data_IF_956105775082
#
_entry.id   IF_956105775082
#
_cell.length_a   1.000
_cell.length_b   1.000
_cell.length_c   1.000
_cell.angle_alpha   90.00
_cell.angle_beta   90.00
_cell.angle_gamma   90.00
#
_symmetry.space_group_name_H-M   'P 1'
#
loop_
_entity.id
_entity.type
_entity.pdbx_description
1 polymer ?
#
# COMPACT_ATOMS: atom_id res chain seq x y z
N UNK A 1 -89.08 -36.82 -36.24
CA UNK A 1 -87.67 -37.04 -35.94
C UNK A 1 -88.14 -39.07 -36.00
N UNK A 2 -87.10 -39.68 -37.02
CA UNK A 2 -87.83 -40.77 -37.26
C UNK A 2 -86.56 -41.69 -36.16
N UNK A 3 -86.95 -42.78 -35.48
CA UNK A 3 -86.47 -44.19 -34.63
C UNK A 3 -84.86 -44.09 -35.06
N UNK A 4 -84.73 -44.16 -36.33
CA UNK A 4 -82.91 -44.35 -36.32
C UNK A 4 -82.29 -42.98 -36.17
N UNK A 5 -82.95 -41.59 -36.34
CA UNK A 5 -82.32 -40.25 -35.84
C UNK A 5 -82.15 -40.34 -34.69
N UNK A 6 -83.02 -40.75 -33.92
CA UNK A 6 -82.73 -40.54 -32.05
C UNK A 6 -81.29 -42.15 -31.71
N UNK A 7 -81.55 -43.21 -32.10
CA UNK A 7 -80.06 -43.93 -32.16
C UNK A 7 -79.00 -43.90 -32.05
N UNK A 8 -78.55 -42.59 -33.64
CA UNK A 8 -77.67 -42.10 -33.89
C UNK A 8 -77.11 -40.99 -33.24
N UNK A 9 -78.30 -40.35 -32.88
CA UNK A 9 -77.92 -39.13 -31.77
C UNK A 9 -77.70 -39.74 -30.34
N UNK A 10 -77.97 -40.89 -30.11
CA UNK A 10 -77.97 -41.76 -28.88
C UNK A 10 -76.30 -42.25 -28.65
N UNK A 11 -76.11 -42.62 -30.10
CA UNK A 11 -74.63 -43.45 -30.17
C UNK A 11 -73.52 -42.16 -29.88
N UNK A 12 -73.74 -41.16 -31.37
CA UNK A 12 -73.24 -39.58 -31.28
C UNK A 12 -73.15 -39.14 -29.84
N UNK A 13 -73.73 -39.16 -28.92
CA UNK A 13 -73.87 -38.71 -27.34
C UNK A 13 -72.91 -39.54 -26.46
N UNK A 14 -72.91 -40.37 -26.71
CA UNK A 14 -72.02 -41.98 -25.92
C UNK A 14 -70.54 -41.34 -25.95
N UNK A 15 -70.58 -41.85 -27.43
CA UNK A 15 -69.18 -41.30 -28.41
C UNK A 15 -68.41 -39.72 -27.95
N UNK A 16 -68.84 -38.68 -27.84
CA UNK A 16 -68.62 -37.31 -27.08
C UNK A 16 -68.38 -37.63 -25.51
N UNK A 17 -68.92 -38.12 -24.91
CA UNK A 17 -68.91 -38.43 -23.29
C UNK A 17 -68.00 -39.19 -23.10
N UNK A 18 -67.13 -40.07 -23.99
CA UNK A 18 -66.11 -41.12 -23.26
C UNK A 18 -64.86 -40.61 -24.16
N UNK A 19 -64.98 -39.50 -25.46
CA UNK A 19 -63.61 -38.90 -25.82
C UNK A 19 -63.46 -37.80 -24.44
N UNK A 20 -64.50 -37.16 -23.59
CA UNK A 20 -64.05 -36.29 -23.18
C UNK A 20 -63.48 -36.69 -21.82
N UNK A 21 -64.01 -37.82 -21.21
CA UNK A 21 -63.29 -39.08 -20.06
C UNK A 21 -62.20 -39.01 -19.96
N UNK A 22 -62.06 -39.46 -21.60
CA UNK A 22 -60.27 -39.78 -22.18
C UNK A 22 -59.29 -38.25 -22.47
N UNK A 23 -59.77 -37.55 -22.63
CA UNK A 23 -59.28 -36.36 -22.60
C UNK A 23 -58.96 -36.16 -21.07
N UNK A 24 -59.83 -35.53 -20.07
CA UNK A 24 -59.73 -35.75 -18.39
C UNK A 24 -58.73 -36.24 -17.90
N UNK A 25 -58.74 -37.71 -18.33
CA UNK A 25 -57.98 -38.75 -18.22
C UNK A 25 -56.58 -38.44 -18.42
N UNK A 26 -56.63 -37.86 -19.63
CA UNK A 26 -54.90 -37.47 -19.99
C UNK A 26 -53.90 -36.23 -19.90
N UNK A 27 -55.24 -35.54 -19.62
CA UNK A 27 -54.97 -34.09 -18.86
C UNK A 27 -54.24 -34.33 -16.95
N UNK A 28 -54.86 -34.95 -16.69
CA UNK A 28 -54.28 -34.75 -15.07
C UNK A 28 -53.37 -36.20 -14.90
N UNK A 29 -53.04 -36.93 -15.92
CA UNK A 29 -51.80 -37.74 -15.84
C UNK A 29 -51.05 -36.97 -16.00
N UNK A 30 -50.94 -36.05 -16.80
CA UNK A 30 -49.97 -35.17 -17.37
C UNK A 30 -49.11 -34.24 -16.71
N UNK A 31 -50.32 -33.40 -16.00
CA UNK A 31 -50.19 -32.59 -14.42
C UNK A 31 -49.50 -33.28 -13.14
N UNK A 32 -49.19 -34.48 -13.01
CA UNK A 32 -48.58 -34.95 -11.85
C UNK A 32 -47.02 -35.30 -12.46
N UNK A 33 -46.97 -34.94 -13.33
CA UNK A 33 -45.05 -35.71 -13.92
C UNK A 33 -44.19 -33.85 -13.86
N UNK A 34 -45.55 -33.31 -13.52
CA UNK A 34 -43.89 -31.77 -13.25
C UNK A 34 -42.92 -32.05 -12.50
N UNK A 35 -41.57 -32.01 -12.80
CA UNK A 35 -40.63 -31.91 -11.97
C UNK A 35 -40.49 -31.03 -11.28
N UNK A 36 -40.91 -30.69 -9.81
CA UNK A 36 -40.34 -29.23 -9.60
C UNK A 36 -39.44 -29.05 -8.78
N UNK A 37 -38.45 -28.78 -9.21
CA UNK A 37 -37.27 -28.54 -8.36
C UNK A 37 -36.92 -27.07 -7.75
N UNK A 38 -37.04 -27.73 -6.45
CA UNK A 38 -36.43 -26.49 -5.04
C UNK A 38 -35.45 -26.29 -5.26
N UNK A 39 -34.59 -25.29 -5.30
CA UNK A 39 -33.50 -24.77 -4.36
C UNK A 39 -33.32 -23.81 -3.23
N UNK A 40 -32.92 -24.67 -1.94
CA UNK A 40 -32.86 -24.13 -1.01
C UNK A 40 -31.87 -23.07 -0.84
N UNK A 41 -32.48 -21.75 -0.88
CA UNK A 41 -31.27 -20.62 -1.01
C UNK A 41 -30.50 -20.43 0.85
N UNK A 42 -29.09 -20.42 0.31
CA UNK A 42 -28.95 -20.36 1.75
C UNK A 42 -28.08 -19.40 1.82
N UNK A 43 -28.15 -18.03 3.02
CA UNK A 43 -27.96 -16.83 2.85
C UNK A 43 -26.02 -17.11 3.71
N UNK A 44 -25.36 -16.60 2.70
CA UNK A 44 -23.81 -16.75 3.15
C UNK A 44 -23.53 -15.24 2.72
N UNK A 45 -23.21 -14.92 4.16
CA UNK A 45 -22.78 -12.96 4.32
C UNK A 45 -21.24 -13.39 3.91
N UNK A 46 -21.15 -11.92 3.08
CA UNK A 46 -19.64 -11.96 2.97
C UNK A 46 -18.74 -11.96 4.19
N UNK A 47 -17.64 -12.04 4.49
CA UNK A 47 -16.94 -12.04 5.49
C UNK A 47 -16.06 -10.74 5.54
N UNK A 48 -16.56 -9.48 6.35
CA UNK A 48 -15.48 -8.75 6.56
C UNK A 48 -14.37 -8.38 7.41
N UNK A 49 -13.03 -7.95 7.29
CA UNK A 49 -12.06 -8.04 8.22
C UNK A 49 -11.68 -6.68 7.66
N UNK A 50 -12.07 -6.10 9.26
CA UNK A 50 -11.02 -4.67 9.27
C UNK A 50 -10.07 -4.52 9.77
N UNK A 51 -8.94 -4.30 9.48
CA UNK A 51 -7.68 -3.59 10.15
C UNK A 51 -6.95 -2.75 9.78
N UNK A 52 -6.10 -2.42 10.85
CA UNK A 52 -4.84 -1.30 10.60
C UNK A 52 -3.76 -1.28 9.71
N UNK A 53 -3.85 -0.57 8.79
CA UNK A 53 -2.72 -0.54 7.96
C UNK A 53 -1.23 0.18 8.62
N UNK A 54 -0.35 -1.28 8.66
CA UNK A 54 0.67 -1.09 9.41
C UNK A 54 2.09 -0.73 8.10
N UNK A 55 3.04 0.09 8.55
CA UNK A 55 4.65 -0.18 7.89
C UNK A 55 4.96 -1.57 7.85
N UNK A 56 5.53 -1.72 6.63
CA UNK A 56 6.30 -2.88 6.55
C UNK A 56 7.92 -3.23 7.00
N UNK A 57 8.33 -2.05 7.63
CA UNK A 57 9.61 -1.79 7.99
C UNK A 57 9.35 -0.56 8.50
N UNK A 58 10.47 -0.38 9.42
CA UNK A 58 10.53 1.18 10.05
C UNK A 58 12.01 1.14 10.43
N UNK A 59 12.77 2.18 10.00
CA UNK A 59 14.01 2.65 10.20
C UNK A 59 14.14 3.59 11.09
N UNK A 60 14.84 3.59 12.19
CA UNK A 60 14.93 4.55 13.30
C UNK A 60 15.85 5.24 12.79
N UNK A 61 15.54 7.01 12.99
CA UNK A 61 17.29 7.37 12.74
C UNK A 61 17.17 8.47 14.02
N UNK A 62 17.95 8.69 14.92
CA UNK A 62 18.35 8.93 15.85
C UNK A 62 19.60 9.46 15.86
N UNK A 63 19.87 10.93 16.95
CA UNK A 63 20.53 11.93 17.04
C UNK A 63 21.93 11.15 17.64
N UNK A 64 22.96 11.65 16.82
CA UNK A 64 24.25 11.01 16.76
C UNK A 64 24.91 11.88 16.85
N UNK A 65 25.62 11.78 18.62
CA UNK A 65 26.65 13.17 19.06
C UNK A 65 27.92 13.18 17.94
N UNK A 66 29.02 11.74 17.71
CA UNK A 66 29.72 11.64 17.57
C UNK A 66 30.02 12.59 16.06
N UNK A 67 28.79 13.16 15.45
CA UNK A 67 28.78 13.81 13.91
C UNK A 67 28.78 15.39 14.48
N UNK A 68 28.34 15.56 15.88
CA UNK A 68 28.44 17.09 16.21
C UNK A 68 26.94 17.49 16.55
N UNK A 69 26.97 18.79 15.97
CA UNK A 69 25.28 19.18 16.02
C UNK A 69 24.55 18.98 15.38
N UNK A 70 22.98 19.31 14.91
CA UNK A 70 22.49 19.21 14.06
C UNK A 70 22.53 20.66 13.57
N UNK A 71 22.91 20.33 11.83
CA UNK A 71 22.80 21.77 11.50
C UNK A 71 21.49 21.85 10.61
N UNK A 72 20.87 20.91 9.82
CA UNK A 72 19.80 21.25 9.32
C UNK A 72 19.00 19.56 8.87
N UNK A 73 17.82 19.78 8.92
CA UNK A 73 17.10 18.72 8.42
C UNK A 73 16.25 19.03 6.93
N UNK A 74 16.25 18.04 6.04
CA UNK A 74 15.99 18.06 4.46
C UNK A 74 14.89 17.65 4.42
N UNK A 75 14.58 16.89 5.08
CA UNK A 75 12.89 16.32 5.35
C UNK A 75 11.73 16.93 5.98
N UNK A 76 10.46 16.70 5.53
CA UNK A 76 9.38 17.30 6.20
C UNK A 76 8.73 16.00 6.52
N UNK A 77 7.92 16.17 7.70
CA UNK A 77 7.19 15.04 8.34
C UNK A 77 5.80 14.94 7.34
N UNK A 78 5.99 13.57 6.72
CA UNK A 78 5.30 13.15 6.29
C UNK A 78 5.18 12.73 4.27
N UNK A 79 6.62 13.55 4.29
CA UNK A 79 7.50 13.33 3.17
C UNK A 79 7.70 11.97 2.54
N UNK A 80 7.37 11.72 1.51
CA UNK A 80 7.90 10.49 -0.11
C UNK A 80 9.45 10.89 -0.28
N UNK A 81 10.08 9.64 0.18
CA UNK A 81 11.42 10.04 -0.05
C UNK A 81 12.20 8.34 -1.04
N UNK A 82 13.04 8.94 -1.51
CA UNK A 82 13.55 7.58 -2.76
C UNK A 82 14.96 7.28 -1.61
N UNK A 83 15.08 5.87 -1.74
CA UNK A 83 16.81 6.04 -1.52
C UNK A 83 17.74 6.57 -1.70
N UNK A 84 18.80 6.87 -0.83
CA UNK A 84 19.67 7.93 -0.77
C UNK A 84 19.71 9.51 -0.74
N UNK A 85 17.96 9.35 -0.63
CA UNK A 85 17.83 11.15 0.01
C UNK A 85 18.42 11.62 1.38
N UNK A 86 18.49 12.47 1.01
CA UNK A 86 19.41 13.39 2.33
C UNK A 86 18.28 13.38 3.37
N UNK A 87 18.15 13.22 4.61
CA UNK A 87 17.35 13.57 5.81
C UNK A 87 18.08 14.41 6.98
N UNK A 88 19.19 14.65 7.02
CA UNK A 88 19.91 15.24 8.23
C UNK A 88 21.21 15.90 7.82
N UNK A 89 21.74 16.50 7.93
CA UNK A 89 23.05 17.18 7.91
C UNK A 89 23.84 18.00 9.32
N UNK A 90 24.81 17.17 9.74
CA UNK A 90 25.92 17.40 11.03
C UNK A 90 26.57 18.84 10.41
N UNK A 91 26.88 19.55 11.85
CA UNK A 91 28.23 20.07 11.85
C UNK A 91 29.02 19.87 12.59
N UNK A 92 30.58 19.90 12.78
CA UNK A 92 31.37 19.39 13.57
C UNK A 92 32.13 20.53 13.73
N UNK A 93 31.78 21.31 14.92
CA UNK A 93 32.29 22.82 15.13
C UNK A 93 33.71 22.32 15.42
N UNK A 94 34.54 21.15 16.23
CA UNK A 94 35.48 20.88 16.58
C UNK A 94 36.66 20.65 15.75
N UNK A 95 36.06 20.30 14.15
CA UNK A 95 37.20 20.44 13.37
C UNK A 95 37.64 22.09 12.73
N UNK A 96 37.10 23.11 13.15
CA UNK A 96 37.31 24.58 12.80
C UNK A 96 38.87 25.00 12.84
N UNK A 97 39.30 24.29 14.39
CA UNK A 97 40.62 25.02 14.78
C UNK A 97 41.71 24.30 13.99
N UNK A 98 41.26 22.94 13.91
CA UNK A 98 42.24 21.93 13.26
C UNK A 98 42.67 22.64 11.51
N UNK A 99 41.20 22.62 11.15
CA UNK A 99 41.50 23.21 9.76
C UNK A 99 41.90 24.55 9.56
N UNK A 100 41.81 25.55 10.48
CA UNK A 100 42.35 27.02 10.22
C UNK A 100 44.05 26.47 10.78
N UNK A 101 44.57 25.56 11.80
CA UNK A 101 46.05 25.22 11.93
C UNK A 101 46.43 25.14 11.02
N UNK A 102 46.10 23.70 10.51
CA UNK A 102 46.66 23.41 8.93
C UNK A 102 46.34 24.04 7.61
N UNK A 103 45.88 24.64 8.02
CA UNK A 103 46.03 25.90 6.75
C UNK A 103 47.06 27.54 6.98
N UNK A 104 47.15 27.54 8.07
CA UNK A 104 48.10 28.27 8.29
C UNK A 104 49.61 27.54 8.01
N UNK A 105 49.84 26.68 8.72
CA UNK A 105 50.72 25.79 8.09
C UNK A 105 51.19 25.26 6.84
N UNK A 106 50.47 25.31 5.94
CA UNK A 106 50.59 25.05 4.62
C UNK A 106 51.22 26.15 3.16
N UNK A 107 50.95 27.04 4.65
CA UNK A 107 52.15 28.36 3.72
C UNK A 107 53.76 28.55 4.36
N UNK A 108 53.90 27.09 4.70
CA UNK A 108 55.41 26.74 5.65
C UNK A 108 56.17 25.46 4.12
N UNK A 109 55.42 24.87 3.83
CA UNK A 109 55.85 24.01 3.40
C UNK A 109 56.92 24.24 1.90
N UNK A 110 57.93 23.83 2.19
CA UNK A 110 59.06 23.67 0.96
C UNK A 110 59.38 23.07 -0.04
N UNK A 111 58.45 21.51 0.01
CA UNK A 111 58.62 20.69 -0.96
C UNK A 111 57.14 20.25 -1.45
N UNK A 112 57.01 19.61 -2.56
CA UNK A 112 55.78 19.22 -3.29
C UNK A 112 54.99 18.16 -2.63
N UNK A 113 56.12 17.33 -1.79
CA UNK A 113 55.33 16.26 -1.20
C UNK A 113 54.12 16.39 0.16
N UNK A 114 54.79 17.39 0.93
CA UNK A 114 54.43 17.84 2.07
C UNK A 114 53.20 18.60 1.87
N UNK A 115 53.48 19.53 0.72
CA UNK A 115 51.90 20.10 0.18
C UNK A 115 50.96 19.59 -0.20
N UNK A 116 51.46 18.65 -0.84
CA UNK A 116 50.20 17.53 -1.41
C UNK A 116 49.82 16.89 0.21
N UNK A 117 50.43 16.28 0.52
CA UNK A 117 50.43 15.66 2.38
C UNK A 117 49.11 16.23 2.80
N UNK A 118 49.44 17.66 2.88
CA UNK A 118 49.03 18.75 3.67
C UNK A 118 47.35 19.28 3.13
N UNK A 119 47.35 19.18 2.01
CA UNK A 119 46.09 19.43 0.95
C UNK A 119 45.02 18.42 1.08
N UNK A 120 45.62 16.75 1.17
CA UNK A 120 45.14 15.66 1.45
C UNK A 120 44.05 15.87 2.72
N UNK A 121 45.09 15.76 3.69
CA UNK A 121 44.85 16.13 4.94
C UNK A 121 43.25 17.11 5.21
N UNK A 122 43.48 18.45 4.84
CA UNK A 122 43.15 19.43 4.69
C UNK A 122 41.72 19.28 4.11
N UNK A 123 41.62 18.35 2.90
CA UNK A 123 40.38 17.92 2.75
C UNK A 123 39.69 17.15 3.41
N UNK A 124 40.04 16.62 3.76
CA UNK A 124 39.89 15.40 4.57
C UNK A 124 39.02 16.03 5.77
N UNK A 125 39.19 16.85 6.17
CA UNK A 125 39.21 17.57 7.66
C UNK A 125 37.87 18.11 7.17
N UNK A 126 37.89 19.31 6.14
CA UNK A 126 36.80 20.16 5.99
C UNK A 126 35.63 19.15 5.32
N UNK A 127 35.62 17.95 4.72
CA UNK A 127 34.92 16.54 4.77
C UNK A 127 33.71 16.27 5.49
N UNK A 128 35.33 16.48 6.85
CA UNK A 128 34.36 15.66 7.94
C UNK A 128 33.48 16.99 8.77
N UNK A 129 34.01 18.08 8.33
CA UNK A 129 32.90 19.37 9.09
C UNK A 129 31.43 19.43 8.78
N UNK A 130 31.26 18.91 7.42
CA UNK A 130 29.60 18.56 7.12
C UNK A 130 29.29 16.94 7.32
N UNK A 131 28.40 16.40 7.97
CA UNK A 131 28.02 14.87 7.83
C UNK A 131 26.46 14.73 7.21
N UNK A 132 25.67 14.29 5.86
CA UNK A 132 25.00 14.08 5.65
C UNK A 132 24.55 12.33 6.02
N UNK A 133 23.20 12.29 7.08
CA UNK A 133 22.61 11.18 6.84
C UNK A 133 21.52 10.94 5.34
N UNK A 134 21.48 9.87 5.09
CA UNK A 134 20.99 10.07 4.00
C UNK A 134 19.60 8.63 4.16
N UNK A 135 18.74 8.44 3.49
CA UNK A 135 17.81 7.16 3.70
C UNK A 135 18.44 5.70 3.38
N UNK A 136 18.26 4.54 3.88
CA UNK A 136 18.68 3.57 3.65
C UNK A 136 17.78 3.13 2.52
N UNK A 137 16.28 3.24 2.28
CA UNK A 137 15.01 3.07 1.83
C UNK A 137 14.00 4.11 1.27
N UNK A 138 13.15 3.51 0.54
CA UNK A 138 12.21 4.40 0.04
C UNK A 138 11.42 4.27 0.80
N UNK A 139 10.25 5.47 1.01
CA UNK A 139 9.31 5.84 1.78
C UNK A 139 8.42 6.96 2.92
N UNK A 140 7.62 6.66 3.82
CA UNK A 140 7.45 8.10 4.30
C UNK A 140 8.28 8.58 5.22
N UNK A 141 8.84 9.64 5.49
CA UNK A 141 9.43 10.17 6.70
C UNK A 141 8.43 10.56 8.18
N UNK A 142 8.52 10.08 9.24
CA UNK A 142 8.02 10.85 10.81
C UNK A 142 9.07 10.80 11.04
N UNK A 143 8.83 12.70 11.30
CA UNK A 143 9.48 12.98 12.41
C UNK A 143 8.59 12.88 13.89
N UNK A 144 9.69 12.91 14.93
CA UNK A 144 9.17 13.00 15.73
C UNK A 144 9.40 14.70 16.56
N UNK A 145 8.27 15.18 17.07
CA UNK A 145 7.93 16.22 17.33
C UNK A 145 9.33 17.36 18.05
N UNK A 146 10.04 16.47 18.48
CA UNK A 146 11.21 17.17 19.24
C UNK A 146 12.70 17.93 18.20
N UNK A 147 12.13 18.63 16.95
CA UNK A 147 13.10 20.17 15.92
C UNK A 147 12.95 20.58 17.50
N UNK A 148 14.46 20.90 17.68
CA UNK A 148 14.60 22.22 18.37
C UNK A 148 14.25 23.50 17.09
N UNK A 149 13.36 24.22 17.78
CA UNK A 149 13.13 25.02 16.84
C UNK A 149 14.11 26.38 17.14
N UNK A 150 15.29 26.79 16.32
CA UNK A 150 15.90 27.87 16.36
C UNK A 150 14.79 28.84 17.09
N UNK A 151 14.94 29.27 18.48
CA UNK A 151 14.45 31.01 18.49
C UNK A 151 14.96 31.59 17.75
N UNK A 152 14.56 32.35 16.66
CA UNK A 152 15.26 34.04 16.43
C UNK A 152 15.07 35.00 17.32
N UNK A 153 16.88 35.04 18.20
CA UNK A 153 16.33 35.79 18.75
C UNK A 153 17.46 37.02 18.11
#
# INVERSE_FOLDING_TARGET
MTKKTKLFLSVFSSFVLITLICATYYVIQNMKNTDIQTVEARLTFPYHTSGIVQSDYYYPVTFQPQFGQIHEIHVKNGQQVSKETPLLTYYNPLKIPEINALSSLSTQFHTAREAYECLRDLVKLKTELYTTIQTPVQGIVRLHEIVPSKKIQ
#
